data_IF_086694594069
#
_entry.id   IF_086694594069
#
_cell.length_a   1.000
_cell.length_b   1.000
_cell.length_c   1.000
_cell.angle_alpha   90.00
_cell.angle_beta   90.00
_cell.angle_gamma   90.00
#
_symmetry.space_group_name_H-M   'P 1'
#
loop_
_entity.id
_entity.type
_entity.pdbx_description
1 polymer ?
#
# COMPACT_ATOMS: atom_id res chain seq x y z
N UNK A 1 8.61 5.36 14.51
CA UNK A 1 9.54 6.17 13.37
C UNK A 1 10.27 5.76 12.68
N UNK A 2 9.95 5.69 11.01
CA UNK A 2 10.72 4.61 10.27
C UNK A 2 12.09 4.52 10.51
N UNK A 3 12.36 2.95 11.30
CA UNK A 3 13.71 2.79 11.48
C UNK A 3 14.67 3.06 10.89
N UNK A 4 14.07 3.00 9.20
CA UNK A 4 15.30 3.00 8.10
C UNK A 4 15.81 4.10 7.58
N UNK A 5 15.22 4.97 7.93
CA UNK A 5 15.07 6.48 7.33
C UNK A 5 15.97 7.82 8.26
N UNK A 6 15.80 7.57 10.07
CA UNK A 6 16.38 8.40 10.92
C UNK A 6 17.02 7.88 11.53
N UNK A 7 17.35 6.62 11.76
CA UNK A 7 18.10 5.88 12.61
C UNK A 7 19.27 4.95 11.71
N UNK A 8 20.82 4.78 11.73
CA UNK A 8 21.26 3.87 10.92
C UNK A 8 22.18 3.00 11.91
N UNK A 9 22.10 3.34 12.74
CA UNK A 9 21.78 1.85 14.18
C UNK A 9 21.19 1.33 13.94
N UNK A 10 19.76 1.47 14.10
CA UNK A 10 18.43 0.84 13.99
C UNK A 10 18.15 0.32 12.84
N UNK A 11 18.78 0.49 11.55
CA UNK A 11 18.83 -0.09 10.37
C UNK A 11 19.34 -1.29 10.38
N UNK A 12 21.15 -1.09 11.41
CA UNK A 12 21.66 -2.77 11.34
C UNK A 12 21.06 -3.43 12.19
N UNK A 13 20.54 -3.31 12.79
CA UNK A 13 19.89 -3.84 14.04
C UNK A 13 18.53 -4.75 12.95
N UNK A 14 17.80 -4.05 12.61
CA UNK A 14 16.25 -4.76 11.58
C UNK A 14 16.43 -5.15 10.02
N UNK A 15 17.59 -4.44 9.66
CA UNK A 15 17.38 -4.88 8.24
C UNK A 15 18.77 -5.58 7.84
N UNK A 16 19.72 -5.87 8.81
CA UNK A 16 21.19 -6.76 8.06
C UNK A 16 20.84 -7.52 7.29
N UNK A 17 21.18 -8.04 6.15
CA UNK A 17 21.34 -9.33 5.91
C UNK A 17 22.60 -9.87 5.77
N UNK A 18 23.66 -9.37 6.69
CA UNK A 18 24.61 -10.69 7.04
C UNK A 18 24.40 -11.84 7.84
N UNK A 19 22.84 -11.50 8.62
CA UNK A 19 22.86 -12.32 10.07
C UNK A 19 22.76 -14.15 9.26
N UNK A 20 22.11 -14.30 7.99
CA UNK A 20 21.84 -15.38 7.37
C UNK A 20 21.67 -16.11 5.95
N UNK A 21 22.07 -16.99 5.51
CA UNK A 21 21.97 -17.09 4.08
C UNK A 21 20.74 -17.32 3.86
N UNK A 22 20.55 -16.47 3.23
CA UNK A 22 18.82 -16.89 2.00
C UNK A 22 18.77 -17.93 1.18
N UNK A 23 19.63 -18.77 1.06
CA UNK A 23 19.81 -19.89 0.61
C UNK A 23 19.52 -21.47 1.76
N UNK A 24 19.11 -21.20 2.67
CA UNK A 24 18.93 -21.54 3.91
C UNK A 24 17.12 -22.38 3.32
N UNK A 25 16.70 -21.68 2.76
CA UNK A 25 15.49 -22.07 1.68
C UNK A 25 15.80 -21.82 0.54
N UNK A 26 15.64 -23.00 -0.50
CA UNK A 26 16.28 -23.35 -1.52
C UNK A 26 15.09 -22.12 -2.56
N UNK A 27 15.84 -21.95 -3.67
CA UNK A 27 15.00 -21.16 -4.68
C UNK A 27 13.78 -21.82 -5.07
N UNK A 28 12.89 -22.75 -5.37
CA UNK A 28 12.58 -23.57 -5.60
C UNK A 28 11.59 -23.85 -4.51
N UNK A 29 12.21 -23.53 -2.66
CA UNK A 29 10.76 -23.30 -2.07
C UNK A 29 10.23 -21.97 -1.72
N UNK A 30 10.71 -20.99 -2.30
CA UNK A 30 10.67 -19.77 -2.47
C UNK A 30 9.53 -18.75 -3.53
N UNK A 31 10.26 -19.51 -4.72
CA UNK A 31 9.22 -19.30 -5.97
C UNK A 31 7.95 -20.00 -5.50
N UNK A 32 6.92 -18.99 -6.56
CA UNK A 32 5.68 -19.14 -7.02
C UNK A 32 5.41 -18.72 -8.14
N UNK A 33 5.83 -19.20 -9.27
CA UNK A 33 5.51 -18.70 -10.50
C UNK A 33 4.31 -18.69 -11.12
N UNK A 34 3.55 -20.03 -10.19
CA UNK A 34 1.94 -20.20 -11.02
C UNK A 34 1.32 -18.58 -9.94
N UNK A 35 1.24 -18.28 -8.73
CA UNK A 35 0.71 -17.25 -8.48
C UNK A 35 1.28 -15.79 -9.03
N UNK A 36 2.38 -15.77 -8.97
CA UNK A 36 3.24 -14.63 -9.87
C UNK A 36 2.44 -14.41 -11.13
N UNK A 37 2.31 -15.75 -11.91
CA UNK A 37 1.86 -15.33 -13.29
C UNK A 37 0.65 -14.64 -13.23
N UNK A 38 -0.33 -15.36 -12.10
CA UNK A 38 -1.69 -15.17 -12.38
C UNK A 38 -1.83 -13.63 -11.47
N UNK A 39 -0.96 -12.86 -10.92
CA UNK A 39 -1.44 -11.72 -9.83
C UNK A 39 -0.72 -10.90 -11.19
N UNK A 40 0.21 -10.92 -11.91
CA UNK A 40 0.62 -9.94 -13.34
C UNK A 40 -0.47 -9.25 -14.31
N UNK A 41 -1.14 -10.60 -14.68
CA UNK A 41 -1.81 -11.00 -15.64
C UNK A 41 -3.28 -10.26 -15.04
N UNK A 42 -3.54 -10.60 -14.36
CA UNK A 42 -4.91 -9.51 -13.79
C UNK A 42 -4.50 -8.58 -12.99
N UNK A 43 -3.49 -8.20 -12.93
CA UNK A 43 -2.92 -6.62 -12.86
C UNK A 43 -2.98 -6.02 -13.99
N UNK A 44 -2.31 -6.39 -14.96
CA UNK A 44 -2.33 -5.89 -16.19
C UNK A 44 -3.81 -5.75 -17.14
N UNK A 45 -4.67 -6.72 -16.72
CA UNK A 45 -6.28 -6.59 -17.01
C UNK A 45 -6.86 -5.20 -16.35
N UNK A 46 -6.73 -4.88 -15.11
CA UNK A 46 -7.23 -4.71 -14.43
C UNK A 46 -6.93 -2.93 -14.24
N UNK A 47 -5.03 -2.87 -14.88
CA UNK A 47 -4.77 -1.36 -15.07
C UNK A 47 -5.04 -0.76 -16.32
N UNK A 48 -5.28 -1.65 -17.40
CA UNK A 48 -6.40 -1.30 -18.33
C UNK A 48 -6.93 -0.85 -18.80
N UNK A 49 -8.51 -1.76 -17.41
CA UNK A 49 -9.76 -1.01 -17.39
C UNK A 49 -9.45 0.31 -16.72
N UNK A 50 -8.83 0.30 -15.78
CA UNK A 50 -8.61 1.60 -15.01
C UNK A 50 -8.44 2.68 -15.90
N UNK A 51 -7.28 2.66 -16.76
CA UNK A 51 -6.52 3.66 -18.18
C UNK A 51 -7.52 4.02 -19.30
N UNK A 52 -8.93 2.90 -19.05
CA UNK A 52 -10.17 3.68 -20.15
C UNK A 52 -11.19 3.99 -19.20
N UNK A 53 -11.36 3.95 -18.19
CA UNK A 53 -12.00 4.82 -17.17
C UNK A 53 -11.88 6.31 -16.66
N UNK A 54 -10.77 6.41 -16.38
CA UNK A 54 -10.10 7.50 -15.75
C UNK A 54 -10.55 8.89 -16.82
N UNK A 55 -10.16 8.88 -18.24
CA UNK A 55 -10.39 9.97 -18.69
C UNK A 55 -12.05 10.29 -19.17
N UNK A 56 -13.10 9.41 -18.92
CA UNK A 56 -14.26 9.44 -18.98
C UNK A 56 -14.41 10.63 -17.35
N UNK A 57 -14.01 10.23 -16.67
CA UNK A 57 -14.45 10.62 -15.00
C UNK A 57 -13.75 12.09 -14.94
N UNK A 58 -12.85 11.84 -15.90
CA UNK A 58 -12.00 13.30 -15.90
C UNK A 58 -12.82 14.64 -16.87
N UNK A 59 -14.01 14.00 -17.07
CA UNK A 59 -14.90 14.97 -18.17
C UNK A 59 -15.55 16.19 -17.48
N UNK A 60 -15.62 17.16 -17.77
CA UNK A 60 -15.99 18.84 -16.82
C UNK A 60 -17.56 18.43 -16.42
N UNK A 61 -18.38 17.29 -17.23
CA UNK A 61 -19.58 16.84 -17.04
C UNK A 61 -19.92 16.43 -15.52
N UNK A 62 -18.65 15.32 -15.56
CA UNK A 62 -18.81 14.46 -14.55
C UNK A 62 -18.42 14.68 -12.91
N UNK A 63 -17.21 16.05 -13.22
CA UNK A 63 -16.50 16.75 -12.65
C UNK A 63 -17.09 17.70 -11.63
N UNK A 64 -18.37 18.24 -11.87
CA UNK A 64 -19.38 18.82 -11.44
C UNK A 64 -19.53 18.12 -9.85
N UNK A 65 -19.88 16.81 -9.94
CA UNK A 65 -20.16 16.39 -9.15
C UNK A 65 -19.20 15.56 -7.90
N UNK A 66 -19.24 16.19 -6.84
CA UNK A 66 -18.42 16.01 -5.72
C UNK A 66 -18.07 14.28 -5.50
N UNK A 67 -18.85 13.82 -6.11
CA UNK A 67 -18.79 12.21 -5.77
C UNK A 67 -18.09 12.07 -7.33
N UNK A 68 -18.37 12.31 -8.64
CA UNK A 68 -17.15 11.66 -9.84
C UNK A 68 -16.14 12.38 -9.57
N UNK A 69 -15.89 13.23 -8.80
CA UNK A 69 -14.67 14.07 -8.92
C UNK A 69 -13.46 12.98 -7.72
N UNK A 70 -14.10 12.98 -6.87
CA UNK A 70 -13.21 11.27 -5.57
C UNK A 70 -13.52 10.01 -6.17
N UNK A 71 -13.70 9.89 -7.16
CA UNK A 71 -14.04 8.53 -7.51
C UNK A 71 -12.86 8.25 -9.00
N UNK A 72 -12.71 9.52 -9.34
CA UNK A 72 -11.47 9.43 -10.15
C UNK A 72 -10.13 9.63 -9.59
N UNK A 73 -10.54 10.15 -7.99
CA UNK A 73 -9.16 10.20 -7.45
C UNK A 73 -8.38 8.70 -6.97
N UNK A 74 -9.67 8.30 -6.73
CA UNK A 74 -9.85 6.62 -6.59
C UNK A 74 -9.16 6.09 -7.12
N UNK A 75 -9.34 6.27 -8.46
CA UNK A 75 -8.84 5.36 -9.73
C UNK A 75 -7.81 5.82 -10.35
N UNK A 76 -6.95 6.43 -9.90
CA UNK A 76 -5.52 7.21 -9.90
C UNK A 76 -4.71 6.50 -9.15
N UNK A 77 -5.30 6.56 -7.46
CA UNK A 77 -4.75 5.44 -6.77
C UNK A 77 -4.79 4.01 -6.71
N UNK A 78 -5.76 3.82 -7.41
CA UNK A 78 -5.89 1.95 -7.57
C UNK A 78 -4.57 1.69 -8.65
N UNK A 79 -4.52 2.43 -9.88
CA UNK A 79 -3.47 2.33 -10.88
C UNK A 79 -2.05 1.88 -10.41
N UNK A 80 -1.69 2.94 -8.63
CA UNK A 80 -0.48 2.64 -8.22
C UNK A 80 -0.73 1.48 -7.53
N UNK A 81 -2.00 1.28 -6.82
CA UNK A 81 -2.34 -0.22 -6.09
C UNK A 81 -1.85 -1.49 -6.69
N UNK A 82 -2.25 -0.96 -8.48
CA UNK A 82 -2.07 -2.25 -8.84
C UNK A 82 -0.97 -2.53 -9.59
N UNK A 83 0.18 -1.64 -9.76
CA UNK A 83 0.97 -1.30 -10.06
C UNK A 83 2.06 -2.39 -8.51
N UNK A 84 2.16 -2.13 -7.55
CA UNK A 84 2.44 -2.69 -6.71
C UNK A 84 2.43 -3.76 -5.89
N UNK A 85 0.74 -4.00 -5.89
CA UNK A 85 0.40 -5.09 -4.96
C UNK A 85 0.11 -5.97 -6.41
N UNK A 86 -0.04 -6.11 -7.34
CA UNK A 86 -0.27 -6.70 -8.50
C UNK A 86 1.30 -6.81 -9.21
N UNK A 87 1.61 -5.93 -9.86
CA UNK A 87 2.63 -6.72 -10.86
C UNK A 87 4.39 -6.69 -9.56
N UNK A 88 4.66 -5.43 -9.01
CA UNK A 88 6.07 -5.80 -8.23
C UNK A 88 5.44 -6.93 -7.42
N UNK A 89 4.57 -7.29 -6.73
CA UNK A 89 4.26 -8.66 -6.00
C UNK A 89 4.39 -9.50 -7.06
N UNK A 90 3.94 -9.71 -7.97
CA UNK A 90 3.95 -10.77 -9.12
C UNK A 90 5.05 -11.34 -9.46
N UNK A 91 6.19 -10.24 -9.57
CA UNK A 91 7.65 -10.40 -10.31
C UNK A 91 8.05 -10.63 -9.09
N UNK A 92 8.02 -10.44 -7.95
CA UNK A 92 9.34 -10.82 -6.85
C UNK A 92 8.77 -12.21 -6.45
N UNK A 93 7.15 -12.75 -6.47
CA UNK A 93 6.71 -14.34 -6.52
C UNK A 93 7.37 -15.17 -7.41
N UNK A 94 8.19 -14.88 -8.37
CA UNK A 94 8.41 -15.26 -10.15
C UNK A 94 9.50 -15.42 -9.25
N UNK A 95 10.50 -14.54 -8.80
CA UNK A 95 11.81 -14.30 -8.38
C UNK A 95 12.21 -15.12 -6.83
N UNK A 96 11.42 -15.12 -6.29
CA UNK A 96 11.46 -15.81 -4.79
C UNK A 96 12.07 -14.68 -4.01
N UNK A 97 11.74 -14.01 -4.10
CA UNK A 97 12.69 -12.40 -2.96
C UNK A 97 12.43 -12.65 -1.93
N UNK A 98 12.98 -12.21 -1.24
CA UNK A 98 12.92 -12.35 0.30
C UNK A 98 13.77 -10.50 1.02
N UNK A 99 13.40 -10.23 1.42
CA UNK A 99 14.17 -8.68 1.82
C UNK A 99 15.27 -8.82 1.54
N UNK A 100 16.19 -9.39 1.53
CA UNK A 100 17.63 -9.85 1.50
C UNK A 100 18.10 -9.70 -0.12
N UNK A 101 17.20 -10.09 -0.86
CA UNK A 101 17.21 -9.95 -2.69
C UNK A 101 17.47 -8.62 -3.20
N UNK A 102 16.54 -7.46 -2.59
CA UNK A 102 16.42 -6.31 -3.31
C UNK A 102 16.22 -5.48 -2.35
N UNK A 103 16.86 -5.19 -0.62
CA UNK A 103 16.53 -4.41 -0.03
C UNK A 103 16.03 -3.02 -0.27
N UNK A 104 16.54 -1.70 -1.07
CA UNK A 104 16.25 -0.84 -1.26
C UNK A 104 15.25 -0.75 -2.09
N UNK A 105 15.00 -1.81 -2.93
CA UNK A 105 13.56 -1.99 -4.23
C UNK A 105 12.33 -2.56 -2.89
N UNK A 106 12.58 -3.36 -1.79
CA UNK A 106 11.53 -4.03 -1.08
C UNK A 106 10.97 -3.17 0.11
N UNK A 107 12.16 -1.82 0.29
CA UNK A 107 12.04 -1.01 1.36
C UNK A 107 10.78 0.30 1.01
N UNK A 108 11.81 0.97 -0.23
CA UNK A 108 10.73 1.44 -1.20
C UNK A 108 9.08 1.35 -1.87
N UNK A 109 9.84 -0.21 -2.21
CA UNK A 109 7.94 -0.66 -2.41
C UNK A 109 7.01 -0.94 -1.16
N UNK A 110 7.27 -0.97 0.24
CA UNK A 110 6.97 -1.20 1.09
C UNK A 110 6.19 -0.10 1.63
N UNK A 111 7.12 0.76 1.77
CA UNK A 111 6.53 2.30 1.89
C UNK A 111 5.47 2.60 1.04
N UNK A 112 5.52 2.53 -0.06
CA UNK A 112 5.06 2.64 -1.11
C UNK A 112 3.28 1.78 -1.08
N UNK A 113 3.38 0.69 -0.71
CA UNK A 113 1.98 -0.21 -0.47
C UNK A 113 1.63 0.36 0.49
N UNK A 114 2.18 1.04 1.90
CA UNK A 114 1.43 1.42 3.17
C UNK A 114 1.17 2.50 2.72
N UNK A 115 1.74 3.70 1.90
CA UNK A 115 0.91 4.88 1.73
C UNK A 115 -0.45 5.00 0.60
N UNK A 116 -0.55 4.29 -0.13
CA UNK A 116 -1.23 3.75 -1.39
C UNK A 116 -2.55 3.05 -0.39
N UNK A 117 -2.06 1.84 0.52
CA UNK A 117 -3.06 1.75 1.09
C UNK A 117 -4.29 2.42 2.19
N UNK A 118 -3.28 3.15 2.80
CA UNK A 118 -3.94 4.40 3.93
C UNK A 118 -4.67 5.44 3.04
N UNK A 119 -3.84 6.23 1.78
CA UNK A 119 -4.78 6.53 1.02
C UNK A 119 -5.87 6.41 0.66
N UNK A 120 -6.07 5.13 -0.09
CA UNK A 120 -7.35 4.75 -0.45
C UNK A 120 -8.49 4.33 0.33
N UNK A 121 -8.27 3.56 1.53
CA UNK A 121 -8.77 3.57 2.87
C UNK A 121 -9.55 4.90 3.18
N UNK A 122 -8.72 6.17 3.13
CA UNK A 122 -9.54 7.17 3.69
C UNK A 122 -10.52 8.05 2.58
N UNK A 123 -9.97 7.98 1.15
CA UNK A 123 -10.87 7.98 0.02
C UNK A 123 -12.07 7.45 -0.26
N UNK A 124 -11.75 6.01 0.24
CA UNK A 124 -12.99 5.11 0.55
C UNK A 124 -14.11 5.84 1.57
N UNK A 125 -13.09 5.72 2.51
CA UNK A 125 -14.60 6.68 3.81
C UNK A 125 -15.33 7.75 3.82
N UNK A 126 -14.21 8.49 3.13
CA UNK A 126 -14.88 9.96 2.53
C UNK A 126 -15.69 9.69 1.47
N UNK A 127 -15.64 9.26 0.31
CA UNK A 127 -16.49 8.93 -0.71
C UNK A 127 -18.13 8.39 0.08
N UNK A 128 -17.78 7.27 1.06
CA UNK A 128 -18.94 6.81 1.69
C UNK A 128 -19.40 7.86 2.28
N UNK A 129 -19.14 8.64 3.39
CA UNK A 129 -19.52 9.73 3.76
C UNK A 129 -19.97 10.65 3.18
N UNK A 130 -19.78 11.21 1.63
CA UNK A 130 -20.36 11.82 0.58
C UNK A 130 -21.43 11.34 -0.12
N UNK A 131 -21.61 10.27 0.16
CA UNK A 131 -22.76 9.36 -0.26
C UNK A 131 -23.61 9.41 0.69
N UNK A 132 -23.44 9.32 1.86
CA UNK A 132 -24.42 9.21 3.19
C UNK A 132 -24.91 10.62 3.32
N UNK A 133 -24.55 11.69 3.24
CA UNK A 133 -24.28 12.91 2.94
C UNK A 133 -25.72 13.38 2.15
N UNK A 134 -25.11 13.02 1.06
CA UNK A 134 -26.21 13.39 -0.30
C UNK A 134 -27.75 12.77 -0.42
N UNK A 135 -27.83 11.90 0.24
CA UNK A 135 -28.93 11.09 0.72
C UNK A 135 -29.26 11.71 1.75
N UNK A 136 -28.78 11.54 2.95
CA UNK A 136 -29.63 11.93 4.14
C UNK A 136 -29.89 13.54 4.24
N UNK A 137 -28.83 14.34 4.07
CA UNK A 137 -28.71 15.82 4.22
C UNK A 137 -28.23 16.30 2.92
N UNK A 138 -29.01 17.01 1.75
CA UNK A 138 -28.37 17.25 0.34
C UNK A 138 -27.77 18.86 0.57
N UNK A 139 -28.09 19.45 1.40
CA UNK A 139 -27.86 20.82 1.87
C UNK A 139 -26.61 21.02 2.67
N UNK A 140 -26.11 19.99 3.34
CA UNK A 140 -24.77 19.53 4.46
C UNK A 140 -23.65 19.11 3.20
N UNK A 141 -24.11 17.95 2.75
CA UNK A 141 -23.41 17.67 1.49
C UNK A 141 -22.78 18.90 0.67
N UNK A 142 -23.27 19.80 0.18
CA UNK A 142 -23.10 20.33 -0.94
C UNK A 142 -22.58 21.89 0.20
N UNK A 143 -22.26 21.99 1.77
CA UNK A 143 -21.31 22.85 2.04
C UNK A 143 -20.11 22.07 2.02
N UNK A 144 -20.37 21.09 2.70
CA UNK A 144 -18.94 20.57 3.14
C UNK A 144 -18.30 19.86 1.79
N UNK A 145 -18.71 19.60 0.23
CA UNK A 145 -18.30 19.03 -0.41
C UNK A 145 -17.91 20.04 -1.77
N UNK A 146 -18.52 21.13 -1.49
CA UNK A 146 -18.79 21.97 -2.90
C UNK A 146 -17.09 22.04 -3.59
N UNK A 147 -17.58 21.94 -4.71
CA UNK A 147 -16.05 22.45 -6.28
C UNK A 147 -14.76 21.81 -5.32
N UNK A 148 -14.09 23.10 -5.07
CA UNK A 148 -12.41 23.05 -4.63
C UNK A 148 -12.54 22.37 -3.04
N UNK A 149 -13.22 22.08 -2.39
CA UNK A 149 -12.82 21.71 -1.32
C UNK A 149 -12.87 19.78 -0.87
N UNK A 150 -13.26 19.60 -2.35
CA UNK A 150 -12.61 17.88 -2.67
C UNK A 150 -11.80 17.70 -2.89
N UNK A 151 -10.68 18.47 -3.31
CA UNK A 151 -9.51 18.51 -3.31
C UNK A 151 -8.94 18.58 -2.28
N UNK A 152 -9.54 19.43 -0.98
CA UNK A 152 -8.49 19.24 0.26
C UNK A 152 -8.51 18.76 1.13
N UNK A 153 -9.92 17.49 0.83
CA UNK A 153 -10.17 16.22 1.06
C UNK A 153 -8.65 15.37 0.70
N UNK A 154 -8.75 15.76 -0.56
CA UNK A 154 -7.92 14.55 -1.00
C UNK A 154 -6.03 14.59 -0.75
N UNK A 155 -6.19 16.07 -0.43
CA UNK A 155 -4.63 16.61 0.11
C UNK A 155 -4.53 15.86 1.39
N UNK A 156 -5.59 15.81 2.51
CA UNK A 156 -5.88 15.72 3.77
C UNK A 156 -5.42 13.95 3.86
N UNK A 157 -6.56 13.56 2.76
CA UNK A 157 -5.78 11.89 2.67
C UNK A 157 -4.80 11.94 2.33
N UNK A 158 -3.95 12.32 1.09
CA UNK A 158 -2.51 12.06 0.61
C UNK A 158 -1.53 12.72 1.92
N UNK A 159 -1.80 13.74 2.75
CA UNK A 159 -1.04 14.31 3.95
C UNK A 159 -0.93 13.12 5.08
N UNK A 160 -1.97 12.57 5.65
CA UNK A 160 -2.08 11.34 6.46
C UNK A 160 -1.47 10.23 5.94
N UNK A 161 -1.65 9.75 4.66
CA UNK A 161 -1.20 8.40 3.95
C UNK A 161 0.50 8.28 4.29
N UNK A 162 0.73 10.00 3.60
CA UNK A 162 2.41 10.35 3.90
C UNK A 162 2.69 10.25 5.03
N UNK A 163 2.63 11.12 6.27
CA UNK A 163 3.02 10.52 8.06
C UNK A 163 2.53 9.03 8.15
N UNK A 164 1.91 8.58 8.12
CA UNK A 164 1.99 6.75 8.74
C UNK A 164 3.15 6.31 7.44
N UNK A 165 3.13 6.49 6.16
CA UNK A 165 4.31 5.88 5.37
C UNK A 165 5.84 5.94 6.00
N UNK A 166 5.54 7.46 6.77
CA UNK A 166 7.23 8.08 7.04
C UNK A 166 7.56 7.69 8.83
N UNK A 167 5.99 7.46 9.46
CA UNK A 167 6.34 7.21 10.99
C UNK A 167 6.14 5.66 11.37
N UNK A 168 5.48 4.84 10.31
CA UNK A 168 5.74 3.41 10.54
C UNK A 168 6.71 2.64 10.07
N UNK A 169 7.12 1.22 10.33
CA UNK A 169 7.88 0.89 9.53
C UNK A 169 7.11 -0.12 8.44
N UNK A 170 8.26 0.11 7.77
CA UNK A 170 7.91 -0.79 5.59
C UNK A 170 7.69 -2.15 6.12
N UNK A 171 6.23 -2.46 4.88
CA UNK A 171 6.23 -3.09 4.90
C UNK A 171 7.68 -4.03 4.11
N UNK A 172 7.47 -5.20 4.01
CA UNK A 172 8.54 -5.89 3.12
C UNK A 172 7.89 -7.71 2.45
N UNK A 173 8.25 -7.50 1.52
CA UNK A 173 7.66 -9.19 0.66
C UNK A 173 8.70 -9.60 0.92
N UNK A 174 7.57 -11.37 1.62
CA UNK A 174 8.03 -12.20 2.04
C UNK A 174 8.16 -13.82 0.64
N UNK A 175 8.58 -14.06 -0.42
CA UNK A 175 8.14 -15.14 -1.15
C UNK A 175 7.39 -15.89 -0.58
N UNK A 176 8.83 -16.49 0.67
CA UNK A 176 7.67 -17.90 0.98
C UNK A 176 6.46 -17.81 1.66
N UNK A 177 5.87 -16.95 2.17
CA UNK A 177 4.63 -16.54 2.42
C UNK A 177 3.83 -16.28 1.18
N UNK A 178 4.78 -15.77 0.39
CA UNK A 178 3.56 -14.76 -0.84
C UNK A 178 2.89 -13.26 -0.04
N UNK A 179 3.23 -12.87 0.78
CA UNK A 179 2.59 -11.52 1.68
C UNK A 179 3.43 -10.54 2.27
N UNK A 180 2.96 -8.96 2.22
CA UNK A 180 3.68 -7.68 3.05
C UNK A 180 4.06 -8.12 4.47
N UNK A 181 4.91 -8.21 5.02
CA UNK A 181 5.11 -7.84 6.48
C UNK A 181 6.27 -7.10 6.63
N UNK A 182 6.38 -6.87 7.95
CA UNK A 182 6.65 -5.93 8.90
C UNK A 182 8.27 -6.75 9.59
N UNK A 183 7.91 -7.53 9.27
CA UNK A 183 9.18 -8.93 9.90
C UNK A 183 9.67 -8.62 8.91
N UNK A 184 11.59 -8.48 8.36
CA UNK A 184 11.87 -8.80 6.82
C UNK A 184 12.53 -10.25 6.89
N UNK A 185 12.82 -10.53 8.06
CA UNK A 185 13.46 -11.57 8.11
C UNK A 185 12.63 -12.99 8.32
N UNK A 186 11.20 -13.04 8.42
CA UNK A 186 9.94 -13.82 8.81
C UNK A 186 10.56 -14.87 8.31
N UNK A 187 10.76 -16.21 8.56
CA UNK A 187 10.96 -17.71 8.23
C UNK A 187 12.52 -18.13 8.36
N UNK A 188 13.24 -17.10 8.71
CA UNK A 188 14.97 -17.61 8.97
C UNK A 188 15.25 -17.29 10.08
N UNK A 189 16.05 -18.05 11.21
CA UNK A 189 16.94 -18.18 12.34
C UNK A 189 16.95 -16.40 12.45
N UNK A 190 16.28 -16.27 13.65
CA UNK A 190 16.33 -14.61 13.95
C UNK A 190 17.20 -15.03 15.53
N UNK A 191 18.87 -14.68 15.69
CA UNK A 191 19.53 -14.98 17.23
C UNK A 191 19.18 -13.09 17.74
N UNK A 192 17.88 -13.43 18.80
CA UNK A 192 18.08 -12.65 20.41
C UNK A 192 17.42 -11.08 20.02
N UNK A 193 16.28 -11.21 19.53
CA UNK A 193 15.34 -10.00 20.30
C UNK A 193 13.87 -10.37 19.60
N UNK A 194 12.96 -10.53 20.19
CA UNK A 194 11.17 -10.37 20.08
C UNK A 194 11.64 -8.96 19.80
N UNK A 195 11.69 -7.88 19.17
CA UNK A 195 11.54 -6.92 18.95
C UNK A 195 9.49 -6.43 19.02
N UNK A 196 9.49 -5.98 20.36
CA UNK A 196 8.32 -5.83 20.37
C UNK A 196 7.66 -4.74 19.31
N UNK A 197 6.98 -4.90 17.69
CA UNK A 197 6.37 -3.94 17.14
C UNK A 197 5.12 -3.47 18.14
N UNK A 198 5.32 -2.59 18.98
CA UNK A 198 4.23 -2.09 19.83
C UNK A 198 3.64 -1.09 19.08
N UNK A 199 4.06 -0.18 17.81
CA UNK A 199 3.03 0.61 16.77
C UNK A 199 2.30 -0.44 16.51
N UNK A 200 2.38 -1.68 16.21
CA UNK A 200 1.71 -2.61 15.17
C UNK A 200 0.49 -3.01 16.13
N UNK A 201 0.62 -3.55 17.32
CA UNK A 201 -0.85 -3.64 18.28
C UNK A 201 -1.97 -3.15 17.57
N UNK A 202 -1.33 -1.78 17.89
CA UNK A 202 -2.32 -0.59 17.58
C UNK A 202 -3.21 -0.41 16.35
N UNK A 203 -2.30 -0.69 15.50
CA UNK A 203 -2.65 -0.72 14.23
C UNK A 203 -3.20 -1.87 13.81
N UNK A 204 -2.53 -2.93 14.16
CA UNK A 204 -3.54 -4.56 13.49
C UNK A 204 -4.91 -4.32 14.61
N UNK A 205 -4.92 -3.77 15.59
CA UNK A 205 -6.12 -3.59 16.09
C UNK A 205 -7.37 -2.86 16.08
N UNK A 206 -6.99 -1.57 15.39
CA UNK A 206 -7.73 -0.40 14.62
C UNK A 206 -8.22 -1.01 12.62
N UNK A 207 -7.51 -1.60 12.30
CA UNK A 207 -7.67 -2.39 11.44
C UNK A 207 -8.73 -3.70 11.11
N UNK A 208 -9.12 -4.56 12.45
CA UNK A 208 -10.10 -5.11 12.58
C UNK A 208 -11.66 -5.09 13.25
N UNK A 209 -11.54 -3.76 12.93
CA UNK A 209 -12.93 -3.03 13.59
C UNK A 209 -13.45 -2.71 12.21
#
# INVERSE_FOLDING_TARGET
MNHYLFNPESYKEFYNCSYYDINIHPLQERQDIFYGIILIVGALIFEIMYMLVIPILWQPTFQKESCYKMMAYIAVIDILAITINGVLTGVFAILGAVFCSFPPLQIFGGMMALFIWVAESDLAVILAFNRCLSMAFPSLCKSIFTQNRTHLWFALSILHATILAFCTDTLTFNALYGVWIVNPHLGYPQTGREVNYYCLKIQFELYLF
#
